data_IF_683276278323
#
_entry.id   IF_683276278323
#
_cell.length_a   1.000
_cell.length_b   1.000
_cell.length_c   1.000
_cell.angle_alpha   90.00
_cell.angle_beta   90.00
_cell.angle_gamma   90.00
#
_symmetry.space_group_name_H-M   'P 1'
#
loop_
_entity.id
_entity.type
_entity.pdbx_description
1 polymer ?
#
# COMPACT_ATOMS: atom_id res chain seq x y z
N UNK A 1 24.57 -2.34 6.32
CA UNK A 1 23.24 -2.50 6.00
C UNK A 1 22.54 -3.68 6.65
N UNK A 2 21.34 -3.63 6.30
CA UNK A 2 20.36 -4.66 6.88
C UNK A 2 20.43 -5.95 5.93
N UNK A 3 20.53 -7.21 6.81
CA UNK A 3 20.88 -8.46 6.08
C UNK A 3 20.00 -9.48 7.11
N UNK A 4 19.46 -10.48 5.92
CA UNK A 4 19.07 -11.35 6.72
C UNK A 4 19.34 -12.62 6.09
N UNK A 5 19.70 -13.40 7.05
CA UNK A 5 20.28 -15.19 6.55
C UNK A 5 21.61 -14.78 6.16
N UNK A 6 22.32 -13.54 6.18
CA UNK A 6 23.66 -12.90 5.16
C UNK A 6 23.09 -12.45 3.74
N UNK A 7 22.12 -12.13 3.14
CA UNK A 7 21.40 -11.58 2.40
C UNK A 7 20.86 -9.82 2.58
N UNK A 8 21.12 -9.27 1.55
CA UNK A 8 20.47 -7.85 1.76
C UNK A 8 19.19 -7.76 2.03
N UNK A 9 18.77 -7.36 3.16
CA UNK A 9 17.34 -7.39 3.95
C UNK A 9 16.44 -6.71 2.43
N UNK A 10 16.39 -5.71 1.89
CA UNK A 10 16.04 -5.27 0.43
C UNK A 10 15.57 -5.84 -0.42
N UNK A 11 16.42 -7.03 -1.34
CA UNK A 11 16.29 -8.44 -1.89
C UNK A 11 15.09 -9.18 -0.99
N UNK A 12 15.03 -9.51 -0.03
CA UNK A 12 13.61 -10.50 0.65
C UNK A 12 12.57 -9.32 0.91
N UNK A 13 12.51 -8.06 1.12
CA UNK A 13 11.41 -7.27 1.64
C UNK A 13 10.90 -7.04 0.29
N UNK A 14 11.55 -6.53 -1.23
CA UNK A 14 10.84 -6.29 -2.29
C UNK A 14 9.75 -7.77 -2.57
N UNK A 15 10.19 -8.84 -2.62
CA UNK A 15 9.12 -10.08 -2.43
C UNK A 15 8.11 -9.51 -1.68
N UNK A 16 7.42 -9.09 -0.87
CA UNK A 16 6.51 -8.87 0.30
C UNK A 16 5.51 -7.52 -0.21
N UNK A 17 6.32 -6.48 -0.78
CA UNK A 17 5.76 -5.54 -1.54
C UNK A 17 5.14 -5.92 -2.14
N UNK A 18 5.85 -6.40 -3.61
CA UNK A 18 5.53 -6.72 -5.06
C UNK A 18 4.39 -7.72 -4.95
N UNK A 19 4.10 -8.34 -3.54
CA UNK A 19 3.02 -9.45 -3.79
C UNK A 19 1.78 -8.83 -3.11
N UNK A 20 2.03 -8.22 -2.17
CA UNK A 20 1.23 -7.86 -1.25
C UNK A 20 0.25 -6.11 -1.72
N UNK A 21 1.27 -5.53 -2.28
CA UNK A 21 0.32 -4.23 -2.78
C UNK A 21 -0.28 -4.71 -3.44
N UNK A 22 -0.03 -5.40 -4.95
CA UNK A 22 -1.15 -5.68 -5.99
C UNK A 22 -2.52 -6.43 -5.17
N UNK A 23 -2.16 -7.29 -4.50
CA UNK A 23 -3.30 -8.12 -3.61
C UNK A 23 -4.26 -7.02 -2.85
N UNK A 24 -3.66 -5.97 -1.76
CA UNK A 24 -4.17 -5.16 -1.34
C UNK A 24 -5.14 -4.15 -2.40
N UNK A 25 -4.63 -3.72 -3.28
CA UNK A 25 -5.25 -2.83 -4.17
C UNK A 25 -6.22 -3.62 -4.86
N UNK A 26 -6.12 -4.47 -5.18
CA UNK A 26 -7.38 -5.19 -5.96
C UNK A 26 -8.08 -5.46 -5.07
N UNK A 27 -7.98 -5.79 -3.98
CA UNK A 27 -8.99 -6.16 -2.77
C UNK A 27 -9.73 -4.90 -2.20
N UNK A 28 -9.02 -3.95 -2.65
CA UNK A 28 -9.88 -2.48 -2.18
C UNK A 28 -11.17 -2.57 -3.65
N UNK A 29 -10.47 -2.62 -4.81
CA UNK A 29 -11.28 -2.26 -5.89
C UNK A 29 -12.60 -3.31 -5.63
N UNK A 30 -12.55 -4.90 -5.07
CA UNK A 30 -13.72 -5.51 -5.11
C UNK A 30 -14.29 -5.19 -4.15
N UNK A 31 -13.74 -4.95 -3.15
CA UNK A 31 -14.47 -4.20 -1.78
C UNK A 31 -15.72 -3.20 -1.86
N UNK A 32 -14.74 -2.25 -3.03
CA UNK A 32 -16.22 -1.05 -3.38
C UNK A 32 -17.34 -1.98 -4.22
N UNK A 33 -16.75 -2.37 -5.07
CA UNK A 33 -18.03 -2.95 -5.76
C UNK A 33 -18.59 -3.97 -5.60
N UNK A 34 -18.13 -4.82 -4.61
CA UNK A 34 -19.23 -6.53 -4.38
C UNK A 34 -19.49 -6.26 -3.28
N UNK A 35 -20.29 -5.78 -2.80
CA UNK A 35 -21.47 -5.50 -1.08
C UNK A 35 -21.09 -6.87 -0.84
N UNK A 36 -21.38 -7.94 -1.37
CA UNK A 36 -21.00 -9.52 -0.94
C UNK A 36 -19.59 -9.84 0.12
N UNK A 37 -18.91 -8.98 -0.44
CA UNK A 37 -17.47 -9.95 -0.24
C UNK A 37 -17.03 -8.62 1.21
N UNK A 38 -17.58 -7.51 1.15
CA UNK A 38 -16.88 -6.73 2.53
C UNK A 38 -17.02 -7.17 3.19
N UNK A 39 -17.84 -8.07 4.64
CA UNK A 39 -17.66 -9.09 5.63
C UNK A 39 -16.12 -9.76 5.57
N UNK A 40 -16.40 -10.47 4.57
CA UNK A 40 -15.06 -10.97 4.31
C UNK A 40 -13.30 -10.13 4.11
N UNK A 41 -13.78 -9.17 3.24
CA UNK A 41 -12.69 -8.61 2.86
C UNK A 41 -12.35 -7.84 3.86
N UNK A 42 -12.95 -7.15 4.53
CA UNK A 42 -12.53 -5.87 5.70
C UNK A 42 -11.73 -6.14 6.06
N UNK A 43 -11.49 -7.44 6.87
CA UNK A 43 -10.02 -7.69 7.62
C UNK A 43 -8.95 -7.90 6.75
N UNK A 44 -9.19 -8.66 6.12
CA UNK A 44 -7.71 -9.31 5.20
C UNK A 44 -6.89 -7.52 4.55
N UNK A 45 -8.13 -7.03 3.83
CA UNK A 45 -7.40 -5.66 3.09
C UNK A 45 -7.02 -4.49 4.20
N UNK A 46 -7.99 -4.34 5.30
CA UNK A 46 -7.15 -3.56 6.22
C UNK A 46 -6.30 -4.32 6.84
N UNK A 47 -5.79 -5.58 7.22
CA UNK A 47 -4.69 -6.19 7.93
C UNK A 47 -3.25 -5.65 6.66
N UNK A 48 -3.42 -6.18 5.67
CA UNK A 48 -2.90 -6.03 4.45
C UNK A 48 -2.23 -4.20 4.24
N UNK A 49 -3.29 -3.70 4.28
CA UNK A 49 -3.05 -1.97 4.35
C UNK A 49 -2.11 -1.22 5.43
N UNK A 50 -2.36 -2.57 6.55
CA UNK A 50 -1.46 -1.87 7.68
C UNK A 50 -0.26 -2.58 7.82
N UNK A 51 -0.26 -3.67 7.05
CA UNK A 51 1.36 -4.56 7.01
C UNK A 51 2.14 -3.30 5.95
N UNK A 52 1.61 -3.09 5.21
CA UNK A 52 2.04 -2.64 3.49
C UNK A 52 2.82 -0.99 4.21
N UNK A 53 2.34 -0.05 5.00
CA UNK A 53 3.35 0.69 5.23
C UNK A 53 4.62 0.66 5.70
N UNK A 54 4.55 -0.36 7.32
CA UNK A 54 5.88 -0.27 7.43
C UNK A 54 7.13 -0.88 6.76
N UNK A 55 6.64 -2.39 5.95
CA UNK A 55 7.19 -2.57 5.07
C UNK A 55 7.55 -2.33 3.93
N UNK A 56 7.11 -1.47 3.22
CA UNK A 56 7.73 -0.05 2.47
C UNK A 56 8.91 0.49 2.94
N UNK A 57 8.61 1.06 4.29
CA UNK A 57 9.76 1.97 4.69
C UNK A 57 10.91 1.18 5.42
N UNK A 58 11.01 0.02 5.92
CA UNK A 58 12.00 -1.16 5.75
C UNK A 58 12.44 -1.40 4.45
N UNK A 59 11.64 -1.59 3.44
CA UNK A 59 12.18 -2.56 1.90
C UNK A 59 13.16 -1.23 1.45
N UNK A 60 12.67 0.14 1.51
CA UNK A 60 13.32 1.08 0.89
C UNK A 60 14.48 1.73 1.70
N UNK A 61 14.31 1.47 3.18
CA UNK A 61 15.52 2.02 3.98
C UNK A 61 16.65 0.68 3.93
N UNK A 62 16.18 -0.56 3.82
CA UNK A 62 17.48 -1.49 3.04
C UNK A 62 18.23 -1.19 1.66
N UNK A 63 16.91 -0.23 1.20
CA UNK A 63 17.65 -0.25 -0.13
C UNK A 63 18.65 1.00 -0.35
N UNK A 64 17.99 2.08 0.26
CA UNK A 64 19.18 3.06 0.60
C UNK A 64 20.46 1.88 1.15
N UNK A 65 20.57 1.57 1.58
CA UNK A 65 21.65 1.05 2.66
C UNK A 65 22.62 0.18 1.98
N UNK A 66 22.17 -0.67 0.58
CA UNK A 66 22.61 -1.00 -0.55
C UNK A 66 23.17 -0.34 -1.56
N UNK A 67 22.22 0.66 -2.15
CA UNK A 67 22.93 1.52 -2.59
C UNK A 67 23.95 2.87 -2.08
N UNK A 68 24.58 2.84 -0.86
CA UNK A 68 25.25 3.30 -0.03
C UNK A 68 26.73 2.36 -0.21
N UNK A 69 26.52 1.30 0.01
CA UNK A 69 27.43 0.00 -0.35
C UNK A 69 28.11 -0.75 -1.61
N UNK A 70 26.99 -0.68 -2.83
CA UNK A 70 27.39 -0.84 -3.50
C UNK A 70 27.84 1.03 -4.56
N UNK A 71 27.52 1.73 -4.50
CA UNK A 71 27.61 2.48 -5.40
C UNK A 71 26.12 2.69 -6.05
N UNK A 72 25.83 4.23 -6.41
CA UNK A 72 24.76 4.44 -7.39
C UNK A 72 24.64 4.42 -8.78
N UNK A 73 24.29 3.85 -9.34
CA UNK A 73 24.11 4.74 -11.22
C UNK A 73 22.58 5.35 -11.25
N UNK A 74 22.26 6.29 -11.39
CA UNK A 74 21.68 6.93 -12.18
C UNK A 74 20.44 6.29 -12.36
N UNK A 75 20.43 4.98 -12.95
CA UNK A 75 18.75 4.01 -13.14
C UNK A 75 18.54 3.46 -11.18
N UNK A 76 19.59 3.36 -10.54
CA UNK A 76 19.41 2.73 -9.06
C UNK A 76 18.76 3.85 -8.37
N UNK A 77 19.10 5.44 -8.46
CA UNK A 77 18.51 6.58 -7.73
C UNK A 77 17.48 6.74 -8.37
N UNK A 78 17.40 6.70 -9.56
CA UNK A 78 15.67 6.15 -9.87
C UNK A 78 14.71 5.33 -9.41
N UNK A 79 14.93 4.40 -9.17
CA UNK A 79 14.53 3.38 -8.76
C UNK A 79 14.42 3.55 -6.98
N UNK A 80 15.40 4.38 -6.80
CA UNK A 80 15.28 4.86 -4.88
C UNK A 80 14.19 5.95 -4.69
N UNK A 81 14.11 6.64 -5.86
CA UNK A 81 13.28 7.88 -5.81
C UNK A 81 11.43 6.96 -5.74
N UNK A 82 11.23 5.93 -7.02
CA UNK A 82 10.18 5.84 -6.60
C UNK A 82 9.68 4.47 -5.67
N UNK A 83 10.74 4.12 -5.29
CA UNK A 83 10.36 2.95 -3.48
C UNK A 83 10.36 4.20 -2.81
N UNK A 84 11.11 5.41 -2.49
CA UNK A 84 10.37 6.37 -1.24
C UNK A 84 9.05 7.03 -1.66
N UNK A 85 8.76 7.55 -3.01
CA UNK A 85 7.61 7.97 -3.11
C UNK A 85 6.41 6.76 -3.04
N UNK A 86 6.40 5.48 -3.11
CA UNK A 86 5.90 4.21 -2.66
C UNK A 86 5.18 4.23 -1.45
N UNK A 87 6.29 4.86 -0.24
CA UNK A 87 6.30 5.06 1.35
C UNK A 87 4.67 6.16 1.09
N UNK A 88 4.89 6.70 0.69
CA UNK A 88 3.85 7.80 0.91
C UNK A 88 2.47 7.26 0.34
N UNK A 89 2.72 6.40 -1.33
CA UNK A 89 1.65 6.16 -1.44
C UNK A 89 0.74 5.06 -0.72
N UNK A 90 1.41 4.08 0.54
CA UNK A 90 1.19 2.79 0.90
C UNK A 90 0.15 4.00 2.14
N UNK A 91 0.92 4.89 2.71
CA UNK A 91 0.42 5.59 3.74
C UNK A 91 -1.00 6.17 3.43
N UNK A 92 -1.31 6.75 2.32
CA UNK A 92 -2.26 7.44 1.34
C UNK A 92 -3.38 6.20 1.58
N UNK A 93 -3.01 4.82 1.19
CA UNK A 93 -3.68 3.78 0.70
C UNK A 93 -4.29 3.29 2.08
N UNK A 94 -3.66 2.92 3.11
CA UNK A 94 -4.04 3.11 4.74
C UNK A 94 -5.22 3.94 4.77
N UNK A 95 -5.11 5.12 4.59
CA UNK A 95 -6.14 6.20 5.07
C UNK A 95 -7.65 5.84 4.21
N UNK A 96 -7.00 5.74 2.96
CA UNK A 96 -8.58 5.09 1.90
C UNK A 96 -9.38 4.24 2.46
N UNK A 97 -8.78 3.20 2.60
CA UNK A 97 -8.62 1.57 3.03
C UNK A 97 -9.62 1.87 4.37
N UNK A 98 -9.17 2.56 5.58
CA UNK A 98 -9.91 3.09 6.76
C UNK A 98 -11.50 3.37 6.68
N UNK A 99 -11.18 4.64 6.03
CA UNK A 99 -12.45 5.14 5.56
C UNK A 99 -13.27 4.50 4.42
N UNK A 100 -13.04 3.38 3.97
CA UNK A 100 -13.82 2.97 3.38
C UNK A 100 -14.28 1.96 3.62
N UNK A 101 -13.65 1.13 4.87
CA UNK A 101 -14.21 0.13 5.91
C UNK A 101 -14.79 1.02 6.69
N UNK A 102 -14.59 1.61 7.31
CA UNK A 102 -15.52 2.56 8.15
C UNK A 102 -16.97 3.21 7.90
N UNK A 103 -16.83 3.70 6.50
CA UNK A 103 -18.25 4.32 5.91
C UNK A 103 -19.21 2.32 5.76
N UNK A 104 -18.66 1.36 5.16
CA UNK A 104 -19.22 0.33 4.58
C UNK A 104 -19.76 -0.17 6.37
N UNK A 105 -19.63 -0.04 7.36
CA UNK A 105 -19.89 -0.61 8.27
C UNK A 105 -19.98 0.91 9.94
N UNK A 106 -20.71 1.36 9.32
CA UNK A 106 -21.17 2.78 10.23
C UNK A 106 -21.81 1.88 11.89
N UNK A 107 -22.03 1.22 11.98
CA UNK A 107 -22.78 0.54 13.31
C UNK A 107 -21.74 0.46 13.87
N UNK A 108 -20.95 -0.19 13.92
CA UNK A 108 -19.14 -1.07 14.75
C UNK A 108 -18.61 0.61 14.87
N UNK A 109 -19.24 1.71 14.70
CA UNK A 109 -18.29 2.85 15.22
C UNK A 109 -18.99 3.65 16.33
N UNK A 110 -20.10 3.57 15.70
CA UNK A 110 -21.09 4.47 16.10
C UNK A 110 -21.45 3.94 17.29
N UNK A 111 -21.87 2.98 17.75
CA UNK A 111 -21.65 2.11 19.15
C UNK A 111 -20.75 2.37 20.12
N UNK A 112 -19.14 2.95 19.95
CA UNK A 112 -18.06 3.53 20.72
C UNK A 112 -18.46 5.32 21.24
N UNK A 113 -18.73 5.56 22.26
CA UNK A 113 -18.53 6.98 22.81
C UNK A 113 -17.95 7.48 22.11
N UNK A 114 -16.30 7.38 21.69
CA UNK A 114 -15.41 8.13 21.09
C UNK A 114 -16.40 8.53 19.63
N UNK A 115 -16.83 8.20 19.47
CA UNK A 115 -17.06 8.21 17.69
C UNK A 115 -19.00 9.37 18.27
N UNK A 116 -19.33 9.57 19.26
CA UNK A 116 -20.88 10.06 18.85
C UNK A 116 -20.63 11.54 18.20
N UNK A 117 -19.53 12.35 18.24
CA UNK A 117 -19.37 13.68 17.40
C UNK A 117 -19.36 13.38 16.11
N UNK A 118 -19.01 11.89 15.52
CA UNK A 118 -18.86 11.69 13.95
C UNK A 118 -20.14 11.44 13.33
N UNK A 119 -21.20 11.06 14.77
CA UNK A 119 -22.52 10.22 13.56
C UNK A 119 -22.90 10.97 12.89
N UNK A 120 -23.29 12.18 12.64
CA UNK A 120 -23.89 12.62 11.20
C UNK A 120 -23.26 12.36 9.86
N UNK A 121 -21.47 12.49 10.20
CA UNK A 121 -20.86 12.47 9.01
C UNK A 121 -20.50 10.63 8.72
N UNK A 122 -20.67 9.75 9.48
CA UNK A 122 -21.10 8.49 9.59
C UNK A 122 -22.13 8.33 8.89
N UNK A 123 -23.11 8.42 9.43
CA UNK A 123 -24.78 8.32 8.45
C UNK A 123 -25.01 9.42 7.24
N UNK A 124 -24.21 9.79 6.91
CA UNK A 124 -24.16 10.59 5.42
C UNK A 124 -24.45 9.33 4.47
N UNK A 125 -25.25 9.57 3.73
CA UNK A 125 -25.73 8.88 2.86
C UNK A 125 -24.57 9.10 1.11
N UNK A 126 -23.94 10.19 1.53
CA UNK A 126 -22.86 10.26 0.22
C UNK A 126 -21.55 9.70 0.39
N UNK A 127 -21.52 9.51 1.63
CA UNK A 127 -19.86 8.61 2.12
C UNK A 127 -19.53 7.60 1.63
N UNK A 128 -20.31 6.57 2.22
CA UNK A 128 -20.56 5.35 1.51
C UNK A 128 -19.65 5.22 -0.50
N UNK A 129 -20.57 6.14 -1.30
CA UNK A 129 -20.53 6.41 -2.44
C UNK A 129 -18.71 6.80 -3.23
N UNK A 130 -18.27 8.12 -1.67
CA UNK A 130 -17.38 8.89 -2.28
C UNK A 130 -15.97 8.10 -1.53
N UNK A 131 -16.17 7.15 -0.36
CA UNK A 131 -14.81 6.26 -0.30
C UNK A 131 -14.83 5.13 -0.86
N UNK A 132 -15.67 4.61 -1.57
CA UNK A 132 -15.80 3.79 -2.74
C UNK A 132 -14.82 4.09 -3.94
N UNK A 133 -15.04 5.20 -4.54
CA UNK A 133 -14.66 5.91 -5.23
C UNK A 133 -12.83 5.88 -5.14
N UNK A 134 -13.04 6.38 -4.25
CA UNK A 134 -11.42 7.06 -3.13
C UNK A 134 -11.27 5.46 -3.00
N UNK A 135 -11.24 4.87 -2.82
CA UNK A 135 -11.20 3.12 -2.14
C UNK A 135 -10.47 2.42 -3.80
N UNK A 136 -10.81 2.99 -5.02
CA UNK A 136 -11.02 2.16 -6.07
C UNK A 136 -10.03 2.66 -6.69
N UNK A 137 -9.66 4.28 -6.76
CA UNK A 137 -8.67 5.04 -7.12
C UNK A 137 -7.55 4.96 -6.26
N UNK A 138 -7.08 5.02 -4.79
CA UNK A 138 -6.06 4.63 -3.81
C UNK A 138 -5.73 3.10 -4.03
N UNK A 139 -6.39 1.99 -4.62
CA UNK A 139 -5.95 0.42 -5.38
C UNK A 139 -5.56 0.69 -6.11
N UNK A 140 -6.18 1.19 -7.00
CA UNK A 140 -5.58 1.02 -8.67
C UNK A 140 -4.35 2.02 -8.74
N UNK A 141 -3.79 3.03 -8.21
CA UNK A 141 -3.00 3.81 -7.98
C UNK A 141 -1.77 2.94 -7.41
N UNK A 142 -1.98 2.08 -6.32
CA UNK A 142 -1.41 1.29 -5.62
C UNK A 142 -0.63 0.29 -6.37
N UNK A 143 -1.39 -0.28 -7.26
CA UNK A 143 -1.02 -1.69 -8.20
C UNK A 143 -0.38 -0.49 -9.14
N UNK A 144 -0.35 0.59 -9.42
CA UNK A 144 0.50 1.15 -10.52
C UNK A 144 1.69 1.67 -10.29
N UNK A 145 1.56 1.98 -8.86
CA UNK A 145 2.75 2.64 -8.24
C UNK A 145 4.09 1.43 -8.03
N UNK A 146 3.41 0.13 -7.83
CA UNK A 146 3.97 -0.71 -7.44
C UNK A 146 4.87 -1.28 -8.81
N UNK A 147 3.82 -1.39 -9.86
CA UNK A 147 4.49 -1.76 -11.33
C UNK A 147 5.54 -1.03 -11.61
N UNK A 148 5.39 0.56 -11.44
CA UNK A 148 6.47 1.35 -11.66
C UNK A 148 7.44 1.40 -11.20
N UNK A 149 7.63 1.16 -9.61
CA UNK A 149 8.83 1.00 -9.05
C UNK A 149 9.54 -0.44 -9.01
N UNK A 150 8.54 -1.51 -9.53
CA UNK A 150 9.38 -2.92 -9.74
C UNK A 150 10.48 -2.96 -10.86
N UNK A 151 9.42 -1.98 -12.03
CA UNK A 151 9.85 -1.87 -13.42
C UNK A 151 11.28 -1.51 -13.66
N UNK A 152 11.15 -0.39 -12.78
CA UNK A 152 12.68 0.88 -12.33
C UNK A 152 13.43 -0.19 -11.93
N UNK A 153 13.26 -0.85 -10.78
CA UNK A 153 14.34 -1.86 -10.10
C UNK A 153 14.44 -2.59 -11.49
N UNK A 154 13.82 -3.70 -12.25
CA UNK A 154 14.18 -4.24 -12.80
C UNK A 154 15.33 -3.79 -14.10
N UNK A 155 15.12 -2.59 -14.84
CA UNK A 155 15.83 -1.91 -15.54
C UNK A 155 17.30 -1.16 -15.31
N UNK A 156 17.34 -1.47 -13.29
CA UNK A 156 18.44 -0.64 -12.82
C UNK A 156 19.43 -1.89 -12.83
N UNK A 157 18.97 -3.84 -13.04
CA UNK A 157 19.80 -4.60 -12.63
C UNK A 157 20.11 -5.07 -14.40
N UNK A 158 18.99 -5.22 -15.38
CA UNK A 158 18.74 -5.86 -16.55
C UNK A 158 19.24 -5.30 -17.42
N UNK A 159 19.35 -3.12 -17.73
CA UNK A 159 19.36 -2.59 -19.01
C UNK A 159 20.79 -3.22 -19.44
N UNK A 160 21.83 -3.56 -18.93
CA UNK A 160 23.35 -3.70 -19.84
C UNK A 160 22.96 -5.29 -20.29
N UNK A 161 21.98 -6.06 -20.21
CA UNK A 161 22.03 -7.75 -20.58
C UNK A 161 21.85 -7.67 -22.02
N UNK A 162 21.36 -7.21 -22.98
CA UNK A 162 21.05 -7.08 -24.56
C UNK A 162 22.07 -5.88 -25.33
#
# INVERSE_FOLDING_TARGET
MLEIAGLPAHILLIHGVVVLAPLAGVSAVVFALLRRTRRYLAWPMGVLALLLVPLSVLTAEAGEQLEKARGASQLVEEHAHQGSFLRYVTVLFLVAVGAQITAAFPTLLTRRPAFHGLRGLLESRWLLPATSVLGVLAGLFLVYQSIVTGHSGAVSVWAGSR
#
